data_IF_095261997440
#
_entry.id   IF_095261997440
#
_cell.length_a   1.000
_cell.length_b   1.000
_cell.length_c   1.000
_cell.angle_alpha   90.00
_cell.angle_beta   90.00
_cell.angle_gamma   90.00
#
_symmetry.space_group_name_H-M   'P 1'
#
loop_
_entity.id
_entity.type
_entity.pdbx_description
1 polymer ?
#
# COMPACT_ATOMS: atom_id res chain seq x y z
N UNK A 1 1.33 23.70 -7.84
CA UNK A 1 0.37 24.37 -7.20
C UNK A 1 -0.22 24.12 -5.94
N UNK A 2 -0.25 25.23 -5.00
CA UNK A 2 -0.58 25.58 -3.80
C UNK A 2 -2.00 24.70 -3.55
N UNK A 3 -2.21 23.53 -2.87
CA UNK A 3 -3.42 23.13 -2.22
C UNK A 3 -3.65 23.19 -0.65
N UNK A 4 -4.93 24.10 -0.66
CA UNK A 4 -5.41 24.17 1.14
C UNK A 4 -5.66 22.42 1.28
N UNK A 5 -4.70 22.11 2.03
CA UNK A 5 -5.62 20.79 2.94
C UNK A 5 -6.33 21.32 4.76
N UNK A 6 -7.12 21.08 5.22
CA UNK A 6 -8.06 21.27 6.21
C UNK A 6 -6.96 20.10 7.44
N UNK A 7 -7.35 20.36 8.51
CA UNK A 7 -6.62 19.52 9.62
C UNK A 7 -7.67 18.11 9.23
N UNK A 8 -6.64 17.03 9.61
CA UNK A 8 -7.30 15.49 9.74
C UNK A 8 -6.70 14.33 10.61
N UNK A 9 -7.16 13.85 10.73
CA UNK A 9 -6.26 12.56 11.40
C UNK A 9 -5.80 11.65 10.62
N UNK A 10 -4.62 10.94 10.69
CA UNK A 10 -4.09 9.59 9.58
C UNK A 10 -3.81 8.62 10.60
N UNK A 11 -4.22 7.40 10.62
CA UNK A 11 -3.54 6.54 11.47
C UNK A 11 -1.84 6.15 11.02
N UNK A 12 -1.32 5.94 12.31
CA UNK A 12 0.23 5.82 12.30
C UNK A 12 0.86 4.70 11.47
N UNK A 13 -0.62 3.04 11.12
CA UNK A 13 -0.02 2.45 10.63
C UNK A 13 -1.09 1.92 9.53
N UNK A 14 -0.16 1.11 8.63
CA UNK A 14 -1.01 -0.24 8.06
C UNK A 14 -2.32 -0.62 8.74
N UNK A 15 -3.00 -0.97 8.24
CA UNK A 15 -4.14 -1.98 8.24
C UNK A 15 -3.60 -3.11 8.17
N UNK A 16 -3.77 -3.75 9.53
CA UNK A 16 -2.87 -5.20 9.47
C UNK A 16 -3.65 -6.57 8.95
N UNK A 17 -3.53 -7.46 8.61
CA UNK A 17 -3.85 -8.58 8.53
C UNK A 17 -5.00 -9.34 9.75
N UNK A 18 -4.36 -8.91 10.80
CA UNK A 18 -5.15 -8.98 12.12
C UNK A 18 -6.55 -7.99 12.50
N UNK A 19 -6.55 -6.79 11.87
CA UNK A 19 -6.90 -6.01 11.71
C UNK A 19 -8.22 -5.83 11.25
N UNK A 20 -7.90 -6.64 9.57
CA UNK A 20 -8.62 -6.79 8.50
C UNK A 20 -9.84 -7.93 8.89
N UNK A 21 -9.28 -9.08 9.63
CA UNK A 21 -9.56 -10.68 9.97
C UNK A 21 -10.85 -10.15 11.02
N UNK A 22 -10.20 -9.30 12.34
CA UNK A 22 -11.50 -8.45 13.16
C UNK A 22 -12.50 -8.19 12.46
N UNK A 23 -12.63 -7.07 11.25
CA UNK A 23 -13.47 -6.83 10.71
C UNK A 23 -14.32 -7.86 9.72
N UNK A 24 -13.49 -8.58 9.02
CA UNK A 24 -14.36 -9.91 8.66
C UNK A 24 -14.94 -10.62 9.56
N UNK A 25 -14.78 -11.12 10.97
CA UNK A 25 -15.72 -11.63 12.05
C UNK A 25 -16.54 -10.99 12.15
N UNK A 26 -16.50 -9.45 13.27
CA UNK A 26 -17.07 -9.06 13.03
C UNK A 26 -18.18 -8.87 12.05
N UNK A 27 -18.15 -8.21 10.97
CA UNK A 27 -19.28 -8.24 9.93
C UNK A 27 -19.79 -9.33 8.75
N UNK A 28 -19.35 -10.57 8.61
CA UNK A 28 -19.59 -11.49 8.12
C UNK A 28 -19.02 -10.94 6.37
N UNK A 29 -18.33 -9.72 6.33
CA UNK A 29 -18.02 -9.48 5.06
C UNK A 29 -16.72 -10.69 4.71
N UNK A 30 -17.71 -10.26 2.43
CA UNK A 30 -16.49 -11.31 2.21
C UNK A 30 -16.07 -10.16 1.29
N UNK A 31 -14.45 -10.07 1.13
CA UNK A 31 -14.01 -9.62 -0.35
C UNK A 31 -14.29 -10.09 -1.53
N UNK A 32 -13.81 -8.49 -2.27
CA UNK A 32 -13.84 -8.91 -3.79
C UNK A 32 -13.25 -10.23 -4.28
N UNK A 33 -11.93 -10.38 -3.74
CA UNK A 33 -10.98 -11.35 -3.94
C UNK A 33 -11.67 -12.87 -3.65
N UNK A 34 -12.50 -12.66 -2.35
CA UNK A 34 -13.51 -13.69 -2.32
C UNK A 34 -14.28 -14.29 -2.63
N UNK A 35 -15.56 -13.27 -3.55
CA UNK A 35 -16.45 -13.87 -4.17
C UNK A 35 -16.11 -13.78 -5.39
N UNK A 36 -14.90 -12.91 -6.19
CA UNK A 36 -14.41 -13.45 -7.49
C UNK A 36 -13.71 -14.67 -7.65
N UNK A 37 -13.18 -15.24 -6.40
CA UNK A 37 -12.46 -16.73 -5.94
C UNK A 37 -10.97 -16.45 -6.82
N UNK A 38 -10.59 -15.51 -7.23
CA UNK A 38 -9.04 -15.06 -7.33
C UNK A 38 -8.52 -13.86 -7.15
N UNK A 39 -7.81 -13.31 -7.33
CA UNK A 39 -6.80 -12.01 -7.63
C UNK A 39 -5.75 -11.88 -8.44
N UNK A 40 -5.14 -10.86 -8.64
CA UNK A 40 -3.79 -10.16 -9.73
C UNK A 40 -2.32 -10.59 -8.59
N UNK A 41 -1.46 -11.83 -8.95
CA UNK A 41 -0.66 -11.45 -7.81
C UNK A 41 0.61 -11.62 -8.87
N UNK A 42 1.90 -10.55 -8.44
CA UNK A 42 3.02 -11.08 -9.37
C UNK A 42 3.94 -12.37 -8.83
N UNK A 43 3.96 -12.99 -10.24
CA UNK A 43 4.32 -14.59 -10.10
C UNK A 43 5.94 -14.06 -10.57
N UNK A 44 6.82 -14.55 -9.32
CA UNK A 44 8.39 -14.65 -10.05
C UNK A 44 9.23 -15.38 -11.03
N UNK A 45 8.46 -16.44 -10.87
CA UNK A 45 8.97 -17.57 -12.01
C UNK A 45 8.75 -16.88 -13.31
N UNK A 46 8.37 -16.29 -14.06
CA UNK A 46 7.67 -15.35 -15.38
C UNK A 46 8.00 -14.21 -14.77
N UNK A 47 7.87 -13.53 -13.99
CA UNK A 47 8.48 -11.81 -13.95
C UNK A 47 7.10 -11.22 -14.30
N UNK A 48 6.01 -11.60 -14.36
CA UNK A 48 4.73 -11.01 -14.20
C UNK A 48 3.76 -11.44 -13.75
N UNK A 49 2.42 -10.16 -13.48
CA UNK A 49 1.51 -10.58 -13.03
C UNK A 49 0.56 -11.47 -13.60
N UNK A 50 -0.43 -12.26 -12.81
CA UNK A 50 -1.24 -13.42 -13.08
C UNK A 50 -2.64 -13.29 -12.17
N UNK A 51 -3.53 -13.65 -12.71
CA UNK A 51 -4.86 -14.20 -11.84
C UNK A 51 -4.47 -15.47 -11.44
N UNK A 52 -4.57 -15.55 -10.04
CA UNK A 52 -4.40 -16.67 -9.40
C UNK A 52 -5.55 -17.22 -8.38
N UNK A 53 -5.95 -18.35 -8.71
CA UNK A 53 -7.07 -18.66 -7.79
C UNK A 53 -7.45 -19.15 -6.64
N UNK A 54 -8.04 -18.53 -6.09
CA UNK A 54 -8.02 -19.18 -4.59
C UNK A 54 -7.09 -17.91 -3.63
N UNK A 55 -6.39 -16.57 -4.27
CA UNK A 55 -5.58 -15.65 -3.60
C UNK A 55 -6.67 -14.27 -3.17
N UNK A 56 -6.49 -13.97 -1.66
CA UNK A 56 -7.76 -13.47 -1.02
C UNK A 56 -6.44 -12.86 0.23
N UNK A 57 -6.84 -11.87 0.45
CA UNK A 57 -6.44 -11.25 1.89
C UNK A 57 -5.76 -12.33 2.76
N UNK A 58 -6.10 -13.41 2.94
CA UNK A 58 -5.99 -14.94 3.92
C UNK A 58 -4.92 -15.53 3.17
N UNK A 59 -4.54 -15.49 2.16
CA UNK A 59 -3.84 -16.44 0.61
C UNK A 59 -3.49 -15.81 0.00
N UNK A 60 -2.88 -14.02 0.33
CA UNK A 60 -2.04 -13.37 -0.95
C UNK A 60 -1.99 -14.05 -1.93
N UNK A 61 -0.89 -15.20 -1.87
CA UNK A 61 -0.57 -15.93 -3.25
C UNK A 61 -1.18 -17.12 -3.74
N UNK A 62 -2.32 -17.27 -3.21
CA UNK A 62 -3.31 -18.01 -3.65
C UNK A 62 -3.36 -19.63 -2.43
N UNK A 63 -4.26 -20.10 -2.35
CA UNK A 63 -4.72 -21.00 -1.20
C UNK A 63 -3.58 -22.71 -0.64
N UNK A 64 -2.90 -22.51 -1.97
CA UNK A 64 -1.95 -23.65 -1.54
C UNK A 64 -1.00 -22.99 -1.11
N UNK A 65 -0.43 -21.81 -0.69
CA UNK A 65 0.45 -20.76 0.12
C UNK A 65 0.69 -20.79 1.59
N UNK A 66 1.32 -20.37 2.05
CA UNK A 66 0.94 -20.19 3.66
C UNK A 66 0.14 -18.93 3.68
N UNK A 67 -0.58 -18.72 5.03
CA UNK A 67 -1.19 -17.72 5.70
C UNK A 67 -0.60 -16.21 5.32
N UNK A 68 -1.29 -15.36 5.36
CA UNK A 68 -0.60 -14.25 5.27
C UNK A 68 -0.56 -13.55 7.00
N UNK A 69 0.90 -13.25 7.43
CA UNK A 69 1.13 -12.72 8.90
C UNK A 69 0.15 -12.07 9.17
N UNK A 70 -0.50 -12.06 10.82
CA UNK A 70 -0.97 -11.19 11.43
C UNK A 70 -0.90 -10.05 11.66
N UNK A 71 0.32 -9.41 11.44
CA UNK A 71 1.17 -8.50 12.02
C UNK A 71 1.71 -7.66 10.73
N UNK A 72 1.39 -8.14 9.46
CA UNK A 72 1.85 -7.80 8.08
C UNK A 72 0.17 -6.88 7.69
N UNK A 73 0.87 -5.91 6.30
CA UNK A 73 -0.27 -5.15 6.27
C UNK A 73 -1.31 -6.08 5.17
N UNK A 74 -2.96 -6.19 5.00
CA UNK A 74 -3.24 -6.46 4.36
C UNK A 74 -2.93 -6.31 3.22
N UNK A 75 -3.08 -7.49 2.28
CA UNK A 75 -3.21 -7.28 0.74
C UNK A 75 -4.33 -7.71 0.18
N UNK A 76 -4.33 -7.92 -1.26
CA UNK A 76 -5.24 -8.61 -1.86
C UNK A 76 -6.45 -7.49 -2.07
N UNK A 77 -6.96 -6.59 -1.06
CA UNK A 77 -8.07 -6.17 -0.96
C UNK A 77 -8.36 -5.46 -2.28
N UNK A 78 -9.56 -4.95 -2.72
CA UNK A 78 -10.12 -3.90 -3.37
C UNK A 78 -10.10 -2.44 -2.81
N UNK A 79 -10.32 -1.10 -3.67
CA UNK A 79 -10.66 -0.22 -3.05
C UNK A 79 -11.77 -0.23 -2.28
N UNK A 80 -13.28 -1.01 -2.98
CA UNK A 80 -14.48 -0.97 -2.00
C UNK A 80 -14.31 -2.10 -0.62
N UNK A 81 -13.38 -2.69 -0.92
CA UNK A 81 -13.10 -3.66 0.47
C UNK A 81 -12.23 -2.62 1.51
N UNK A 82 -11.47 -2.04 1.01
CA UNK A 82 -10.58 -0.86 1.96
C UNK A 82 -11.61 0.13 2.36
N UNK A 83 -12.34 0.57 1.77
CA UNK A 83 -13.68 1.60 1.85
C UNK A 83 -14.43 0.96 3.13
N UNK A 84 -14.92 -0.34 3.13
CA UNK A 84 -15.76 -0.95 3.93
C UNK A 84 -15.34 -1.13 4.66
N UNK A 85 -14.17 -1.47 5.28
CA UNK A 85 -13.13 -1.30 6.30
C UNK A 85 -12.79 -0.06 6.94
N UNK A 86 -12.88 0.80 6.07
CA UNK A 86 -12.41 2.35 6.89
C UNK A 86 -14.01 2.55 7.23
N UNK A 87 -15.68 2.45 6.63
CA UNK A 87 -16.75 2.85 7.66
C UNK A 87 -16.99 1.89 9.02
N UNK A 88 -16.59 0.79 8.77
CA UNK A 88 -16.85 -0.20 9.95
C UNK A 88 -15.85 0.83 10.79
N UNK A 89 -15.04 1.46 10.95
CA UNK A 89 -13.46 2.12 11.84
C UNK A 89 -14.04 3.61 12.24
N UNK A 90 -15.69 3.60 11.55
CA UNK A 90 -15.71 5.02 11.29
C UNK A 90 -14.76 6.22 10.92
N UNK A 91 -14.33 5.62 9.72
CA UNK A 91 -13.02 6.21 8.69
C UNK A 91 -13.24 6.64 7.64
N UNK A 92 -12.55 7.01 7.18
CA UNK A 92 -12.65 7.20 5.48
C UNK A 92 -11.23 6.80 5.09
N UNK A 93 -10.59 6.79 3.77
CA UNK A 93 -9.58 6.66 3.20
C UNK A 93 -9.03 7.78 3.13
N UNK A 94 -7.49 7.88 3.16
CA UNK A 94 -6.72 9.42 2.94
C UNK A 94 -7.08 9.94 1.43
N UNK A 95 -7.25 10.91 0.95
CA UNK A 95 -7.20 11.72 -0.35
C UNK A 95 -5.32 11.57 -0.81
N UNK A 96 -5.60 11.66 -1.92
CA UNK A 96 -3.91 11.89 -2.68
C UNK A 96 -3.13 12.73 -2.40
N UNK A 97 -3.79 13.66 -1.59
CA UNK A 97 -2.98 15.17 -1.32
C UNK A 97 -3.04 14.96 -0.09
N UNK A 98 -3.80 14.43 0.64
CA UNK A 98 -3.50 14.27 1.98
C UNK A 98 -2.87 12.95 2.39
N UNK A 99 -2.27 11.79 2.08
CA UNK A 99 -1.30 11.00 1.91
C UNK A 99 -0.02 12.01 1.77
N UNK A 100 0.20 12.56 0.82
CA UNK A 100 1.74 13.39 -0.12
C UNK A 100 2.04 14.08 0.87
N UNK A 101 0.99 14.85 1.72
CA UNK A 101 1.21 15.95 2.92
C UNK A 101 2.07 14.90 4.04
N UNK A 102 1.13 13.92 4.33
CA UNK A 102 1.61 12.63 5.71
C UNK A 102 3.00 12.80 5.07
N UNK A 103 3.22 12.00 3.96
CA UNK A 103 4.75 11.19 3.76
C UNK A 103 5.84 12.48 3.47
N UNK A 104 5.46 14.02 2.90
CA UNK A 104 6.25 14.64 2.84
C UNK A 104 6.65 15.70 4.38
N UNK A 105 6.16 14.96 5.15
CA UNK A 105 6.29 15.61 6.46
C UNK A 105 5.59 16.78 6.24
N UNK A 106 4.48 17.28 6.18
CA UNK A 106 3.61 18.64 5.85
C UNK A 106 4.60 19.26 4.58
N UNK A 107 5.29 18.94 3.62
CA UNK A 107 5.67 19.54 2.33
C UNK A 107 6.84 19.86 2.97
N UNK A 108 7.84 19.72 3.99
CA UNK A 108 9.03 19.97 4.32
C UNK A 108 9.89 19.13 3.84
N UNK A 109 9.43 18.13 3.20
CA UNK A 109 10.48 17.38 2.49
C UNK A 109 10.50 17.17 0.77
N UNK A 110 9.33 18.19 0.22
CA UNK A 110 8.72 17.82 -1.14
C UNK A 110 10.56 17.77 -1.86
N UNK A 111 11.61 17.80 -1.56
CA UNK A 111 12.69 18.16 -2.15
C UNK A 111 13.65 16.56 -1.88
N UNK A 112 13.13 15.96 -1.52
CA UNK A 112 13.58 14.61 -1.06
C UNK A 112 12.61 13.60 -2.02
N UNK A 113 13.73 11.96 -1.48
CA UNK A 113 13.34 11.25 -2.46
C UNK A 113 12.19 10.78 -1.26
N UNK A 114 12.69 10.45 -0.32
CA UNK A 114 11.75 9.84 0.90
C UNK A 114 11.93 10.53 2.21
N UNK A 115 11.29 10.30 3.18
CA UNK A 115 10.96 11.31 4.55
C UNK A 115 12.18 11.59 5.46
N UNK A 116 12.99 10.49 5.05
CA UNK A 116 14.64 9.77 5.91
C UNK A 116 15.63 10.97 4.94
N UNK A 117 15.61 11.15 3.81
CA UNK A 117 16.47 11.14 2.50
C UNK A 117 15.95 10.93 1.16
N UNK A 118 17.62 11.15 0.64
CA UNK A 118 17.73 10.46 -0.61
C UNK A 118 17.87 8.89 -1.15
N UNK A 119 18.65 8.38 0.05
CA UNK A 119 19.39 7.04 0.07
C UNK A 119 18.69 5.86 0.49
N UNK A 120 18.55 4.90 -0.45
CA UNK A 120 17.49 3.66 -0.02
C UNK A 120 18.19 2.97 0.91
N UNK A 121 19.49 3.06 0.90
CA UNK A 121 20.67 2.61 2.48
C UNK A 121 21.40 3.10 2.93
N UNK A 122 20.81 3.31 4.16
CA UNK A 122 22.36 4.03 5.07
C UNK A 122 22.74 3.29 5.84
N UNK A 123 23.76 3.50 6.37
CA UNK A 123 24.76 2.38 7.35
C UNK A 123 24.61 1.00 6.92
N UNK A 124 24.28 0.57 5.69
CA UNK A 124 24.01 -1.16 5.36
C UNK A 124 23.16 -1.34 5.86
N UNK A 125 22.21 -0.60 6.00
CA UNK A 125 20.50 -1.14 6.52
C UNK A 125 19.70 -0.34 5.59
N UNK A 126 18.95 -0.96 4.89
CA UNK A 126 17.35 -0.87 4.19
C UNK A 126 16.62 -0.16 4.80
N UNK A 127 16.00 1.47 4.23
CA UNK A 127 15.37 2.04 5.27
C UNK A 127 13.85 1.99 4.52
N UNK A 128 13.44 1.23 3.79
CA UNK A 128 11.95 0.57 3.54
C UNK A 128 12.34 -0.56 3.08
N UNK A 129 10.66 -1.75 2.87
CA UNK A 129 10.54 -2.85 2.32
C UNK A 129 10.46 -2.39 0.97
N UNK A 130 11.40 -2.44 -0.24
CA UNK A 130 11.32 -2.29 -1.46
C UNK A 130 11.96 -3.34 -2.85
N UNK A 131 11.70 -3.63 -3.45
CA UNK A 131 12.11 -4.34 -4.73
C UNK A 131 13.73 -4.07 -4.86
N UNK A 132 14.38 -4.73 -4.04
CA UNK A 132 15.92 -4.05 -3.82
C UNK A 132 16.70 -4.03 -5.14
N UNK A 133 16.16 -5.23 -5.97
CA UNK A 133 17.44 -5.44 -6.95
C UNK A 133 17.53 -5.74 -8.71
N UNK A 134 16.50 -4.95 -8.87
CA UNK A 134 17.08 -4.72 -10.75
C UNK A 134 15.40 -5.40 -10.62
N UNK A 135 14.03 -5.03 -10.54
CA UNK A 135 12.58 -5.10 -10.80
C UNK A 135 12.92 -4.68 -12.34
N UNK A 136 12.03 -5.94 -12.93
CA UNK A 136 10.95 -7.03 -12.48
C UNK A 136 12.35 -8.61 -12.73
N UNK A 137 13.67 -8.65 -12.93
CA UNK A 137 14.45 -9.24 -13.58
C UNK A 137 15.47 -9.78 -12.56
N UNK A 138 15.28 -9.81 -11.65
CA UNK A 138 15.90 -10.59 -10.23
C UNK A 138 14.90 -9.73 -8.81
N UNK A 139 14.97 -10.87 -8.15
CA UNK A 139 14.02 -10.85 -6.52
C UNK A 139 15.55 -10.90 -5.67
N UNK A 140 14.80 -10.06 -4.83
CA UNK A 140 16.32 -9.38 -4.42
C UNK A 140 15.96 -9.46 -3.07
N UNK A 141 15.94 -10.16 -1.63
CA UNK A 141 15.34 -9.82 -0.41
C UNK A 141 16.43 -9.37 0.49
N UNK A 142 17.42 -8.02 -0.12
CA UNK A 142 18.35 -7.29 1.05
C UNK A 142 18.07 -6.84 1.68
N UNK A 143 16.29 -6.09 1.89
CA UNK A 143 16.04 -5.58 2.92
C UNK A 143 15.29 -6.43 3.69
N UNK A 144 15.63 -7.72 3.60
CA UNK A 144 14.83 -9.13 4.61
C UNK A 144 13.84 -9.72 4.45
N UNK A 145 12.98 -8.75 3.39
CA UNK A 145 11.71 -9.53 3.21
C UNK A 145 11.36 -9.67 1.29
N UNK A 146 10.75 -10.83 1.57
CA UNK A 146 10.24 -11.57 0.16
C UNK A 146 9.32 -10.61 -0.53
N UNK A 147 8.10 -10.23 0.36
CA UNK A 147 7.12 -9.67 -0.11
C UNK A 147 6.98 -8.81 1.24
N UNK A 148 5.68 -8.30 1.57
CA UNK A 148 5.53 -7.19 2.84
C UNK A 148 6.64 -7.77 4.01
N UNK A 149 6.69 -6.55 4.80
CA UNK A 149 7.13 -7.06 5.67
C UNK A 149 6.47 -6.31 7.00
N UNK A 150 6.83 -6.37 8.27
CA UNK A 150 5.57 -6.39 9.57
C UNK A 150 5.57 -4.90 9.61
N UNK A 151 4.24 -4.58 9.63
CA UNK A 151 3.75 -3.05 10.00
C UNK A 151 5.03 -2.27 10.55
N UNK A 152 5.77 -1.02 10.78
CA UNK A 152 5.97 -0.70 11.22
C UNK A 152 7.47 -0.34 11.71
N UNK A 153 8.41 -1.88 10.81
CA UNK A 153 9.59 -1.98 10.92
C UNK A 153 10.61 -1.36 10.69
N UNK A 154 10.28 -0.36 9.57
CA UNK A 154 11.27 0.39 9.30
C UNK A 154 11.39 1.58 9.58
N UNK A 155 10.68 1.69 10.63
CA UNK A 155 10.41 3.36 11.25
C UNK A 155 9.49 4.42 11.18
N UNK A 156 9.00 5.33 11.64
CA UNK A 156 8.61 6.26 11.69
C UNK A 156 8.73 7.62 10.68
N UNK A 157 8.14 8.32 9.75
CA UNK A 157 8.71 9.95 9.86
C UNK A 157 7.99 10.73 11.04
N UNK A 158 8.69 11.86 10.91
CA UNK A 158 8.67 12.69 12.04
C UNK A 158 7.14 12.77 12.44
N UNK A 159 6.46 12.80 11.97
CA UNK A 159 4.70 12.69 12.61
C UNK A 159 4.34 11.95 13.12
N UNK A 160 5.13 10.34 13.33
CA UNK A 160 5.11 9.28 14.13
C UNK A 160 4.31 8.38 12.96
N UNK A 161 4.30 9.06 11.63
CA UNK A 161 3.84 7.78 10.76
C UNK A 161 4.39 7.18 10.03
N UNK A 162 4.11 5.52 10.30
CA UNK A 162 4.94 4.14 9.76
C UNK A 162 4.73 4.09 8.10
N UNK A 163 5.69 3.20 7.52
CA UNK A 163 5.35 2.60 6.11
C UNK A 163 5.01 3.73 5.03
N UNK A 164 5.32 5.06 5.27
CA UNK A 164 5.32 6.07 3.83
C UNK A 164 5.95 5.71 3.10
N UNK A 165 7.08 4.90 2.63
CA UNK A 165 7.56 4.74 1.50
C UNK A 165 7.82 2.81 1.38
N UNK A 166 7.36 2.38 0.48
CA UNK A 166 7.66 0.97 0.34
C UNK A 166 6.53 0.29 1.16
N UNK A 167 6.56 -1.45 1.21
CA UNK A 167 6.04 -1.91 1.79
C UNK A 167 4.95 -2.92 0.80
N UNK A 168 3.65 -1.89 0.70
CA UNK A 168 2.35 -1.87 0.11
C UNK A 168 1.83 -0.55 -0.66
N UNK A 169 1.25 -0.61 -1.98
CA UNK A 169 0.63 0.08 -2.28
C UNK A 169 -0.78 0.63 -1.62
N UNK A 170 -1.04 1.64 -1.30
CA UNK A 170 -2.39 2.42 -0.12
C UNK A 170 -3.30 2.71 -0.91
N UNK A 171 -4.42 2.50 -0.92
CA UNK A 171 -5.24 3.02 -1.68
C UNK A 171 -5.91 4.62 -1.38
N UNK A 172 -6.11 5.28 -2.03
CA UNK A 172 -6.23 6.64 -2.20
C UNK A 172 -8.29 6.62 -2.24
N UNK A 173 -8.82 8.13 -1.86
CA UNK A 173 -10.10 7.67 -1.72
C UNK A 173 -10.59 8.66 -3.24
N UNK A 174 -9.48 8.87 -3.71
CA UNK A 174 -9.94 9.81 -5.01
C UNK A 174 -9.42 9.24 -5.94
N UNK A 175 -10.27 9.40 -7.23
CA UNK A 175 -9.52 8.69 -8.74
C UNK A 175 -8.07 9.87 -9.07
N UNK A 176 -7.62 8.61 -9.51
CA UNK A 176 -5.93 9.11 -9.88
C UNK A 176 -5.96 9.80 -11.20
N UNK A 177 -5.67 11.50 -11.09
CA UNK A 177 -5.73 12.64 -11.77
C UNK A 177 -4.06 13.03 -12.30
N UNK A 178 -4.04 13.23 -13.44
CA UNK A 178 -2.29 13.82 -13.69
C UNK A 178 -2.17 15.03 -13.14
N UNK A 179 -1.11 15.28 -12.48
CA UNK A 179 -0.92 16.41 -12.03
C UNK A 179 -1.28 17.42 -13.14
N UNK A 180 -1.58 18.42 -12.53
CA UNK A 180 -1.61 19.95 -13.35
C UNK A 180 -0.69 20.40 -14.76
N UNK A 181 -0.81 20.20 -15.56
CA UNK A 181 0.73 20.35 -16.22
C UNK A 181 1.49 19.56 -16.90
N UNK A 182 1.02 18.08 -16.51
CA UNK A 182 1.66 17.07 -17.29
C UNK A 182 0.92 17.13 -18.34
N UNK A 183 2.01 16.68 -20.00
CA UNK A 183 1.25 16.25 -21.08
C UNK A 183 0.33 14.90 -21.20
N UNK A 184 0.21 14.13 -20.23
CA UNK A 184 0.02 12.90 -20.67
C UNK A 184 -1.66 13.16 -20.29
N UNK A 185 -2.19 13.17 -21.31
CA UNK A 185 -3.45 12.85 -21.90
C UNK A 185 -3.89 10.80 -21.63
N UNK A 186 -4.73 10.88 -19.98
CA UNK A 186 -4.92 9.54 -20.25
C UNK A 186 -6.53 9.45 -20.68
N UNK A 187 -6.77 7.96 -21.16
CA UNK A 187 -7.52 7.63 -21.90
C UNK A 187 -8.90 7.82 -20.54
N UNK A 188 -9.82 8.30 -20.48
CA UNK A 188 -11.27 8.68 -19.26
C UNK A 188 -11.77 6.90 -18.97
N UNK A 189 -11.66 5.94 -20.28
CA UNK A 189 -11.94 5.03 -19.70
C UNK A 189 -10.61 4.09 -18.64
N UNK A 190 -9.85 4.48 -18.66
CA UNK A 190 -8.32 3.92 -17.93
C UNK A 190 -8.05 4.59 -16.22
N UNK A 191 -8.78 5.53 -16.34
CA UNK A 191 -9.03 6.25 -14.48
C UNK A 191 -9.27 5.48 -13.19
N UNK A 192 -8.43 4.82 -13.02
CA UNK A 192 -8.51 3.88 -11.57
C UNK A 192 -8.51 5.28 -10.16
N UNK A 193 -8.60 4.83 -9.40
CA UNK A 193 -8.68 5.37 -7.87
C UNK A 193 -7.05 4.99 -7.85
N UNK A 194 -6.72 6.18 -7.31
CA UNK A 194 -5.07 6.86 -6.48
C UNK A 194 -4.52 5.33 -5.49
N UNK A 195 -3.17 5.16 -5.86
CA UNK A 195 -2.67 4.38 -4.99
C UNK A 195 -1.36 5.22 -4.79
N UNK A 196 -0.87 5.16 -3.66
CA UNK A 196 0.34 5.73 -3.07
C UNK A 196 1.08 4.53 -2.16
N UNK A 197 2.44 4.64 -2.08
CA UNK A 197 3.36 3.72 -1.29
C UNK A 197 5.35 3.50 -1.48
#
# INVERSE_FOLDING_TARGET
>A
QEVIIQSFLIDKNLVTVNDFRNFVISTDYKSEAEKFGNAIVFVDSISNWQLIDGATWQYPLGNSNPLAFDNHPVTQVSWNDALAYCEFCDKTLPTEVQWEYAASERGKKKNQLFYWGNDLVINNKYMCNTWASGYPNSIGFKDGFKYTSPVGYYGANSLGIFDMAGNVWEWCYNWHLPYVGSNQIFPTELQGKAQRG
#
